data_IF_224241643682
#
_entry.id   IF_224241643682
#
_cell.length_a   1.000
_cell.length_b   1.000
_cell.length_c   1.000
_cell.angle_alpha   90.00
_cell.angle_beta   90.00
_cell.angle_gamma   90.00
#
_symmetry.space_group_name_H-M   'P 1'
#
loop_
_entity.id
_entity.type
_entity.pdbx_description
1 polymer ?
#
# COMPACT_ATOMS: atom_id res chain seq x y z
N UNK A 1 6.88 16.49 -25.97
CA UNK A 1 6.97 16.47 -25.31
C UNK A 1 6.12 15.35 -24.49
N UNK A 2 7.39 14.00 -24.27
CA UNK A 2 6.93 12.86 -23.72
C UNK A 2 6.89 13.42 -21.81
N UNK A 3 5.56 14.04 -21.37
CA UNK A 3 5.21 14.43 -20.31
C UNK A 3 5.84 12.87 -19.28
N UNK A 4 6.81 13.57 -18.12
CA UNK A 4 6.88 12.25 -17.23
C UNK A 4 5.78 11.38 -16.35
N UNK A 5 6.05 10.34 -17.01
CA UNK A 5 4.78 9.14 -16.52
C UNK A 5 4.82 9.29 -14.88
N UNK A 6 3.55 9.63 -14.36
CA UNK A 6 3.67 10.26 -13.23
C UNK A 6 3.75 8.43 -12.18
N UNK A 7 4.31 8.05 -10.93
CA UNK A 7 4.97 6.90 -10.73
C UNK A 7 3.70 5.94 -10.43
N UNK A 8 3.92 4.84 -10.86
CA UNK A 8 2.25 4.12 -11.22
C UNK A 8 1.66 4.17 -10.12
N UNK A 9 0.38 4.00 -9.38
CA UNK A 9 0.12 3.60 -8.11
C UNK A 9 0.37 2.50 -7.84
N UNK A 10 0.29 2.26 -6.25
CA UNK A 10 0.61 1.44 -5.45
C UNK A 10 -0.23 -0.27 -5.81
N UNK A 11 0.79 -1.20 -6.31
CA UNK A 11 0.01 -2.37 -6.94
C UNK A 11 0.68 -3.49 -5.79
N UNK A 12 -0.58 -4.35 -5.22
CA UNK A 12 0.32 -5.57 -4.12
C UNK A 12 0.03 -6.31 -4.32
N UNK A 13 1.30 -7.58 -4.53
CA UNK A 13 1.33 -8.84 -4.02
C UNK A 13 2.54 -8.85 -3.54
N UNK A 14 2.61 -9.42 -2.38
CA UNK A 14 4.29 -9.60 -1.58
C UNK A 14 5.16 -8.17 -2.02
N UNK A 15 4.17 -6.68 -2.13
CA UNK A 15 4.85 -5.57 -2.45
C UNK A 15 5.75 -5.01 -0.99
N UNK A 16 6.34 -4.07 -0.76
CA UNK A 16 7.12 -3.85 0.16
C UNK A 16 6.44 -3.21 1.42
N UNK A 17 5.36 -2.35 0.90
CA UNK A 17 4.33 -1.78 1.90
C UNK A 17 3.57 -2.77 3.07
N UNK A 18 3.22 -3.68 1.86
CA UNK A 18 2.64 -4.39 3.39
C UNK A 18 3.50 -5.30 4.34
N UNK A 19 4.64 -5.74 4.11
CA UNK A 19 5.84 -6.53 4.54
C UNK A 19 5.89 -5.23 5.71
N UNK A 20 6.38 -4.12 5.61
CA UNK A 20 6.72 -3.29 6.56
C UNK A 20 5.37 -3.47 7.62
N UNK A 21 4.15 -3.60 7.55
CA UNK A 21 3.64 -3.71 8.63
C UNK A 21 3.16 -4.75 9.43
N UNK A 22 3.30 -5.98 8.47
CA UNK A 22 3.11 -7.56 8.68
C UNK A 22 4.36 -7.55 9.58
N UNK A 23 5.49 -7.08 9.52
CA UNK A 23 6.62 -7.10 10.46
C UNK A 23 6.60 -7.04 11.84
N UNK A 24 6.21 -5.40 12.03
CA UNK A 24 5.81 -4.73 13.27
C UNK A 24 4.70 -5.99 13.89
N UNK A 25 3.25 -5.96 13.35
CA UNK A 25 2.46 -6.84 13.79
C UNK A 25 3.15 -8.53 14.34
N UNK A 26 3.50 -8.69 13.22
CA UNK A 26 4.53 -10.10 13.54
C UNK A 26 5.07 -9.95 14.77
N UNK A 27 5.85 -8.58 15.50
CA UNK A 27 7.02 -8.67 16.30
C UNK A 27 6.19 -8.02 17.79
N UNK A 28 4.87 -7.85 17.53
CA UNK A 28 3.90 -7.16 18.54
C UNK A 28 4.65 -5.54 18.98
N UNK A 29 5.11 -5.16 17.76
CA UNK A 29 5.81 -3.65 18.04
C UNK A 29 4.73 -2.60 17.81
N UNK A 30 4.97 -1.36 17.91
CA UNK A 30 3.75 -0.34 17.81
C UNK A 30 4.29 -0.10 15.93
N UNK A 31 3.21 0.80 15.22
CA UNK A 31 3.10 1.14 13.78
C UNK A 31 3.42 2.27 13.99
N UNK A 32 4.59 2.89 13.43
CA UNK A 32 4.99 4.68 13.51
C UNK A 32 4.25 4.94 12.38
N UNK A 33 3.50 5.76 12.67
CA UNK A 33 2.89 6.92 11.43
C UNK A 33 3.17 7.94 11.14
N UNK A 34 3.35 8.74 10.14
CA UNK A 34 3.83 9.88 10.01
C UNK A 34 2.81 10.88 10.21
N UNK A 35 2.52 11.72 11.22
CA UNK A 35 2.15 13.33 11.17
C UNK A 35 0.42 12.65 11.63
N UNK A 36 -0.13 13.22 10.83
CA UNK A 36 -2.02 12.77 12.00
C UNK A 36 -2.21 11.20 11.64
N UNK A 37 -1.69 10.77 10.84
CA UNK A 37 -1.67 9.19 9.74
C UNK A 37 -3.64 9.72 8.82
N UNK A 38 -4.13 10.89 8.50
CA UNK A 38 -5.10 10.99 8.45
C UNK A 38 -4.66 10.86 6.48
N UNK A 39 -3.71 10.73 5.77
CA UNK A 39 -3.35 11.08 4.73
C UNK A 39 -3.51 9.68 4.46
N UNK A 40 -4.06 9.58 3.28
CA UNK A 40 -4.81 9.02 2.00
C UNK A 40 -4.25 8.46 0.76
N UNK A 41 -4.10 7.64 0.71
CA UNK A 41 -3.30 6.52 -0.43
C UNK A 41 -4.82 5.49 -0.92
N UNK A 42 -4.10 4.97 -1.93
CA UNK A 42 -5.01 3.69 -2.61
C UNK A 42 -4.61 2.77 -3.25
N UNK A 43 -4.61 1.45 -2.85
CA UNK A 43 -3.68 0.30 -3.22
C UNK A 43 -4.86 -1.15 -4.12
N UNK A 44 -4.43 -1.38 -5.24
CA UNK A 44 -5.13 -1.95 -5.98
C UNK A 44 -4.42 -3.75 -5.90
N UNK A 45 -4.95 -4.60 -5.94
CA UNK A 45 -4.25 -5.69 -6.04
C UNK A 45 -3.82 -6.28 -7.56
N UNK A 46 -2.79 -7.06 -7.86
CA UNK A 46 -1.82 -7.35 -8.79
C UNK A 46 -2.97 -8.40 -9.61
N UNK A 47 -3.81 -9.17 -9.39
CA UNK A 47 -4.57 -9.61 -10.26
C UNK A 47 -5.58 -8.76 -10.86
N UNK A 48 -5.93 -7.51 -10.61
CA UNK A 48 -6.83 -6.78 -10.33
C UNK A 48 -5.90 -5.73 -11.73
N UNK A 49 -5.01 -5.44 -11.45
CA UNK A 49 -3.96 -5.13 -12.55
C UNK A 49 -4.06 -5.90 -13.85
N UNK A 50 -3.76 -7.68 -13.36
CA UNK A 50 -3.29 -8.21 -14.33
C UNK A 50 -4.33 -8.30 -15.52
N UNK A 51 -6.40 -8.31 -14.58
CA UNK A 51 -7.27 -8.45 -15.48
C UNK A 51 -7.07 -7.34 -16.26
N UNK A 52 -7.30 -5.75 -16.02
CA UNK A 52 -7.15 -4.28 -16.98
C UNK A 52 -6.57 -4.71 -17.47
N UNK A 53 -5.20 -5.41 -17.99
CA UNK A 53 -4.45 -5.45 -18.83
C UNK A 53 -4.85 -6.51 -20.17
N UNK A 54 -5.78 -7.57 -19.48
CA UNK A 54 -6.20 -8.66 -20.33
C UNK A 54 -7.97 -8.09 -20.80
N UNK A 55 -8.52 -6.73 -20.43
CA UNK A 55 -8.99 -6.34 -21.12
C UNK A 55 -9.02 -5.25 -21.84
N UNK A 56 -7.84 -5.10 -22.17
CA UNK A 56 -7.63 -3.80 -22.99
C UNK A 56 -7.37 -4.54 -24.82
N UNK A 57 -7.15 -6.07 -24.29
CA UNK A 57 -6.41 -6.67 -25.80
C UNK A 57 -7.07 -6.62 -26.39
N UNK A 58 -6.99 -6.67 -27.70
CA UNK A 58 -8.62 -6.35 -28.81
C UNK A 58 -9.28 -5.54 -28.67
N UNK A 59 -9.94 -4.52 -27.46
CA UNK A 59 -10.41 -3.53 -27.09
C UNK A 59 -9.95 -1.88 -27.71
N UNK A 60 -10.65 -1.58 -28.86
CA UNK A 60 -10.65 -1.05 -29.90
C UNK A 60 -10.90 0.52 -29.25
N UNK A 61 -11.71 0.71 -28.12
CA UNK A 61 -11.66 1.63 -27.20
C UNK A 61 -10.11 2.20 -26.07
N UNK A 62 -9.79 1.27 -26.48
CA UNK A 62 -8.19 1.60 -25.38
C UNK A 62 -7.63 1.77 -26.37
N UNK A 63 -7.67 1.95 -27.59
CA UNK A 63 -6.01 2.43 -28.73
C UNK A 63 -6.15 4.18 -28.29
N UNK A 64 -4.81 4.68 -27.96
CA UNK A 64 -4.61 5.72 -27.42
C UNK A 64 -4.60 6.15 -26.42
N UNK A 65 -5.56 5.10 -25.07
CA UNK A 65 -6.05 5.37 -23.90
C UNK A 65 -4.92 5.73 -23.28
N UNK A 66 -5.06 6.95 -22.18
CA UNK A 66 -4.30 6.82 -20.60
C UNK A 66 -5.49 6.11 -19.60
N UNK A 67 -5.22 4.75 -18.83
CA UNK A 67 -6.09 4.78 -17.72
C UNK A 67 -5.15 4.42 -16.10
N UNK A 68 -5.77 4.98 -15.13
CA UNK A 68 -5.33 4.74 -14.33
C UNK A 68 -6.15 3.23 -13.91
N UNK A 69 -5.22 2.61 -12.92
CA UNK A 69 -5.69 1.00 -12.33
C UNK A 69 -5.02 1.47 -11.30
N UNK A 70 -6.38 1.01 -10.29
CA UNK A 70 -6.05 0.73 -8.65
C UNK A 70 -7.03 0.54 -7.75
N UNK A 71 -7.24 -0.05 -6.56
CA UNK A 71 -8.03 -0.67 -6.11
C UNK A 71 -9.83 0.32 -6.48
N UNK A 72 -10.76 0.13 -5.84
CA UNK A 72 -11.86 1.07 -5.63
C UNK A 72 -11.98 2.26 -4.60
N UNK A 73 -11.20 1.50 -3.52
CA UNK A 73 -11.54 2.31 -2.09
C UNK A 73 -10.28 3.15 -1.92
N UNK A 74 -9.94 4.57 -1.18
CA UNK A 74 -9.13 4.57 -0.76
C UNK A 74 -9.09 4.54 1.06
N UNK A 75 -7.86 4.45 1.53
CA UNK A 75 -7.39 4.41 3.08
C UNK A 75 -6.81 4.93 3.27
N UNK A 76 -6.79 5.57 4.98
CA UNK A 76 -6.13 6.51 5.76
C UNK A 76 -5.01 5.76 6.07
N UNK A 77 -3.56 6.06 6.00
CA UNK A 77 -2.25 5.42 7.21
C UNK A 77 -2.46 4.89 7.92
N UNK A 78 -3.15 5.22 9.11
CA UNK A 78 -4.01 4.72 10.24
C UNK A 78 -4.44 3.04 9.51
N UNK A 79 -5.69 3.74 8.28
CA UNK A 79 -6.32 2.64 7.86
C UNK A 79 -5.64 1.22 7.39
N UNK A 80 -4.87 1.34 6.84
CA UNK A 80 -3.55 0.35 6.19
C UNK A 80 -2.83 -0.40 7.22
N UNK A 81 -2.78 0.16 8.47
CA UNK A 81 -2.37 -0.21 9.72
C UNK A 81 -3.20 -1.38 10.19
N UNK A 82 -4.27 -0.67 10.46
CA UNK A 82 -5.41 -1.52 11.10
C UNK A 82 -5.29 -2.88 10.36
N UNK A 83 -6.20 -2.42 9.25
CA UNK A 83 -5.64 -3.47 7.77
C UNK A 83 -5.01 -4.47 7.36
N UNK A 84 -3.80 -4.35 8.29
CA UNK A 84 -2.78 -5.66 7.88
C UNK A 84 -2.96 -6.07 8.89
N UNK A 85 -3.01 -5.35 10.48
CA UNK A 85 -3.46 -6.63 11.55
C UNK A 85 -4.30 -7.35 12.08
N UNK A 86 -5.51 -6.96 10.64
CA UNK A 86 -6.72 -7.84 10.67
C UNK A 86 -6.70 -9.14 9.65
N UNK A 87 -5.81 -8.39 8.37
CA UNK A 87 -5.39 -9.59 7.66
C UNK A 87 -4.53 -10.87 8.15
N UNK A 88 -3.85 -10.09 9.02
CA UNK A 88 -2.87 -10.66 9.67
C UNK A 88 -3.54 -12.01 11.09
N UNK A 89 -4.88 -11.29 11.22
CA UNK A 89 -5.58 -12.21 12.27
C UNK A 89 -4.88 -12.08 13.82
N UNK A 90 -4.54 -10.33 13.78
CA UNK A 90 -3.65 -9.91 15.07
C UNK A 90 -4.83 -9.12 15.32
N UNK A 91 -4.66 -8.41 17.01
CA UNK A 91 -5.62 -7.22 17.60
C UNK A 91 -4.96 -5.95 16.64
N UNK A 92 -5.96 -5.19 17.18
CA UNK A 92 -5.60 -3.93 16.77
C UNK A 92 -4.49 -3.21 16.98
N UNK A 93 -3.27 -2.82 16.56
CA UNK A 93 -1.85 -2.52 16.39
C UNK A 93 -1.48 -0.69 17.69
N UNK A 94 -1.19 -0.83 17.94
CA UNK A 94 -0.83 0.55 18.60
C UNK A 94 -0.46 1.37 17.84
N UNK A 95 -1.14 2.28 17.47
CA UNK A 95 -0.27 3.48 16.33
C UNK A 95 0.43 4.52 17.16
N UNK A 96 1.55 4.76 17.07
CA UNK A 96 2.58 6.10 17.57
C UNK A 96 3.06 7.23 16.12
N UNK A 97 1.82 8.20 16.33
CA UNK A 97 2.45 9.39 15.49
C UNK A 97 3.40 10.08 15.80
N UNK A 98 4.30 10.33 14.91
CA UNK A 98 5.50 11.01 14.68
C UNK A 98 5.65 12.16 13.92
N UNK A 99 6.95 13.32 14.49
CA UNK A 99 6.47 14.12 13.66
C UNK A 99 7.95 14.40 12.69
N UNK A 100 8.10 13.51 11.43
CA UNK A 100 8.89 13.23 10.81
C UNK A 100 10.39 14.01 10.49
N UNK A 101 9.96 15.36 10.49
CA UNK A 101 10.77 16.48 10.49
C UNK A 101 11.70 16.57 12.04
N UNK A 102 11.19 15.62 13.17
CA UNK A 102 11.67 15.95 14.52
C UNK A 102 12.95 14.78 14.75
N UNK A 103 13.07 13.83 13.73
CA UNK A 103 14.13 12.63 14.00
C UNK A 103 14.81 12.64 12.76
N UNK A 104 16.26 12.88 12.53
CA UNK A 104 17.15 12.64 11.49
C UNK A 104 17.18 11.02 11.01
N UNK A 105 16.98 10.65 10.42
CA UNK A 105 16.82 8.83 9.66
C UNK A 105 18.31 8.53 9.15
N UNK A 106 19.05 9.63 9.08
CA UNK A 106 20.10 9.18 8.15
C UNK A 106 19.58 8.67 6.70
N UNK A 107 18.83 9.53 5.80
CA UNK A 107 18.36 9.16 4.92
C UNK A 107 17.42 8.11 4.78
N UNK A 108 17.13 7.12 5.93
CA UNK A 108 16.61 5.61 5.51
C UNK A 108 14.89 5.87 5.82
N UNK A 109 14.14 5.23 4.82
CA UNK A 109 12.88 5.85 5.35
C UNK A 109 12.00 5.12 6.80
N UNK A 110 11.24 6.02 7.08
CA UNK A 110 10.64 5.72 8.66
C UNK A 110 9.02 5.24 8.56
N UNK A 111 8.43 5.42 7.16
CA UNK A 111 7.05 4.88 6.67
C UNK A 111 7.25 4.55 5.18
N UNK A 112 6.59 3.31 5.13
CA UNK A 112 6.38 3.30 3.67
C UNK A 112 6.41 4.02 2.50
N UNK A 113 5.91 4.98 2.53
CA UNK A 113 4.74 5.21 1.89
C UNK A 113 4.76 6.89 2.29
N UNK A 114 5.18 8.26 1.34
CA UNK A 114 5.15 9.38 0.92
C UNK A 114 4.68 10.34 1.60
N UNK A 115 4.65 11.35 2.60
CA UNK A 115 3.71 12.01 3.32
C UNK A 115 2.95 12.88 2.78
N UNK A 116 1.91 12.68 1.39
CA UNK A 116 1.34 13.34 0.70
C UNK A 116 -0.22 12.53 0.72
N UNK A 117 -1.26 12.83 0.45
CA UNK A 117 -2.53 12.11 -0.49
C UNK A 117 -1.51 11.70 -1.50
N UNK A 118 -2.42 10.26 -1.94
CA UNK A 118 -1.97 9.65 -3.33
C UNK A 118 -3.13 8.72 -3.78
N UNK A 119 -4.32 9.36 -4.27
CA UNK A 119 -5.36 8.69 -5.13
C UNK A 119 -6.15 8.96 -6.62
N UNK A 120 -6.79 8.39 -7.33
CA UNK A 120 -7.43 8.12 -8.55
C UNK A 120 -8.26 7.84 -8.77
N UNK A 121 -9.27 8.24 -9.67
CA UNK A 121 -10.07 7.54 -10.50
C UNK A 121 -9.86 6.41 -10.68
N UNK A 122 -10.90 5.20 -10.81
CA UNK A 122 -10.62 4.31 -12.32
C UNK A 122 -11.85 4.37 -12.93
N UNK A 123 -12.35 5.89 -13.04
CA UNK A 123 -14.25 5.36 -13.68
C UNK A 123 -13.77 5.23 -14.90
N UNK A 124 -12.69 5.51 -16.18
CA UNK A 124 -12.59 5.79 -17.46
C UNK A 124 -12.56 3.99 -17.15
N UNK A 125 -11.47 3.59 -16.83
CA UNK A 125 -11.11 2.09 -17.02
C UNK A 125 -12.26 1.45 -16.72
N UNK A 126 -13.22 1.67 -15.76
CA UNK A 126 -14.28 0.97 -15.64
C UNK A 126 -15.36 0.95 -17.00
N UNK A 127 -15.54 2.29 -17.38
CA UNK A 127 -16.56 2.45 -18.43
C UNK A 127 -15.99 2.22 -19.92
N UNK A 128 -14.69 1.94 -20.15
CA UNK A 128 -14.24 1.81 -21.31
C UNK A 128 -13.43 0.48 -21.80
N UNK A 129 -13.50 -0.63 -20.39
CA UNK A 129 -12.79 -1.37 -20.33
C UNK A 129 -13.56 -2.63 -19.65
N UNK A 130 -15.14 -2.37 -19.33
CA UNK A 130 -15.95 -3.19 -18.60
C UNK A 130 -14.79 -3.93 -17.57
N UNK A 131 -14.35 -3.44 -16.83
CA UNK A 131 -13.37 -3.90 -15.81
C UNK A 131 -13.68 -3.38 -14.48
N UNK A 132 -13.52 -4.09 -13.65
CA UNK A 132 -13.29 -3.70 -12.02
C UNK A 132 -12.38 -4.35 -11.37
N UNK A 133 -12.35 -3.99 -10.01
CA UNK A 133 -11.20 -4.37 -9.24
C UNK A 133 -12.40 -5.78 -8.50
N UNK A 134 -11.93 -7.12 -8.29
CA UNK A 134 -12.38 -7.64 -7.70
C UNK A 134 -12.00 -7.97 -6.20
N UNK A 135 -10.66 -7.01 -5.93
CA UNK A 135 -10.27 -7.27 -4.50
C UNK A 135 -10.75 -6.36 -3.58
N UNK A 136 -11.16 -6.13 -2.29
CA UNK A 136 -11.09 -5.13 -1.54
C UNK A 136 -9.82 -5.14 -1.10
N UNK A 137 -9.79 -4.28 -0.30
CA UNK A 137 -8.28 -3.95 0.29
C UNK A 137 -7.77 -4.43 1.28
N UNK A 138 -8.93 -5.57 2.22
CA UNK A 138 -8.46 -6.33 3.22
C UNK A 138 -8.80 -7.79 2.68
N UNK A 139 -9.56 -8.40 1.74
CA UNK A 139 -9.23 -9.50 0.80
C UNK A 139 -7.83 -9.85 0.51
N UNK A 140 -7.34 -8.52 -0.39
CA UNK A 140 -6.07 -8.20 -1.16
C UNK A 140 -4.85 -8.57 -0.33
N UNK A 141 -5.29 -7.91 1.09
CA UNK A 141 -3.67 -7.97 2.31
C UNK A 141 -4.24 -9.05 2.89
N UNK A 142 -5.42 -9.77 3.08
CA UNK A 142 -5.27 -11.06 3.38
C UNK A 142 -4.56 -12.39 2.52
N UNK A 143 -5.08 -12.04 0.87
CA UNK A 143 -4.31 -12.73 -0.13
C UNK A 143 -2.51 -13.03 0.21
N UNK A 144 -2.18 -11.22 0.17
CA UNK A 144 -0.72 -11.30 0.47
C UNK A 144 -0.10 -11.93 2.10
N UNK A 145 -0.82 -11.73 2.99
CA UNK A 145 -0.46 -12.36 3.96
C UNK A 145 -0.40 -13.73 3.69
N UNK A 146 -1.65 -14.47 3.35
CA UNK A 146 -1.11 -16.39 3.40
C UNK A 146 -0.36 -16.45 2.24
N UNK A 147 -0.20 -15.64 1.49
CA UNK A 147 0.08 -16.20 -0.05
C UNK A 147 1.89 -16.14 0.13
N UNK A 148 2.19 -14.62 0.75
CA UNK A 148 3.72 -14.65 1.09
C UNK A 148 4.44 -14.48 2.74
N UNK A 149 3.57 -13.26 3.36
CA UNK A 149 4.41 -13.15 4.67
C UNK A 149 4.11 -14.20 5.57
N UNK A 150 3.45 -14.81 5.54
CA UNK A 150 2.75 -15.85 6.69
C UNK A 150 3.17 -17.28 6.12
N UNK A 151 3.76 -17.47 4.62
CA UNK A 151 4.81 -18.94 4.54
C UNK A 151 6.48 -18.27 4.58
N UNK A 152 6.51 -16.98 5.55
CA UNK A 152 8.07 -16.71 5.63
C UNK A 152 8.88 -16.60 4.01
N UNK A 153 7.93 -16.00 3.11
CA UNK A 153 8.24 -15.33 1.43
C UNK A 153 8.62 -14.07 1.12
N UNK A 154 8.69 -13.24 2.55
CA UNK A 154 8.99 -11.98 1.91
C UNK A 154 10.44 -11.17 2.08
N UNK A 155 10.67 -10.38 1.41
CA UNK A 155 11.50 -9.82 0.46
C UNK A 155 13.15 -9.83 1.41
N UNK A 156 12.35 -9.00 2.29
CA UNK A 156 13.76 -8.88 3.34
C UNK A 156 13.25 -8.92 4.69
N UNK A 157 14.44 -9.15 5.76
CA UNK A 157 14.07 -9.36 7.07
C UNK A 157 13.90 -8.08 7.66
N UNK A 158 13.01 -7.87 8.67
CA UNK A 158 12.80 -6.18 9.15
C UNK A 158 13.93 -5.86 9.91
N UNK A 159 14.18 -4.35 9.76
CA UNK A 159 15.33 -3.44 10.40
C UNK A 159 14.34 -2.01 10.76
N UNK A 160 14.63 -2.61 12.34
CA UNK A 160 14.12 -1.80 13.40
C UNK A 160 14.82 -0.67 13.58
N UNK A 161 15.95 -0.23 13.00
CA UNK A 161 16.72 0.46 13.92
C UNK A 161 16.15 1.99 13.77
N UNK A 162 15.43 2.23 12.52
CA UNK A 162 14.75 3.64 12.65
C UNK A 162 13.99 3.70 13.10
N UNK A 163 12.92 2.70 13.75
CA UNK A 163 11.74 2.72 14.57
C UNK A 163 12.44 2.84 16.15
N UNK A 164 13.34 2.27 16.62
CA UNK A 164 13.77 2.39 17.85
C UNK A 164 14.44 4.02 17.84
N UNK A 165 14.68 4.77 16.69
CA UNK A 165 15.11 5.77 17.23
C UNK A 165 14.27 6.88 17.19
N UNK A 166 12.98 6.21 16.51
CA UNK A 166 11.89 7.38 16.27
C UNK A 166 11.23 7.33 18.07
N UNK A 167 10.95 6.13 18.11
CA UNK A 167 10.88 5.72 19.61
C UNK A 167 11.17 6.24 20.54
N UNK A 168 12.43 6.68 20.40
CA UNK A 168 13.45 7.11 21.41
C UNK A 168 12.83 9.04 21.35
N UNK A 169 12.40 9.45 20.39
CA UNK A 169 12.19 10.71 20.37
C UNK A 169 10.71 11.36 21.03
N UNK A 170 9.66 10.35 20.95
CA UNK A 170 8.67 10.27 21.12
C UNK A 170 7.44 10.30 22.53
#
# INVERSE_FOLDING_TARGET
MVGKVPDPLLIYAGCPVEEFFFHRIKAGRPILVPGSGQQVTQLGHVKDLASAFTAVLGNSKAHNQIYNISGERYVTFDGIAKACAEAAGAKEPELVHFNPKSVDTGGKKAFPLRDQHFFTSIDKAIDDLDWRPEFSLLDGLKDSYSKDFGRGTFRKEADFSVDDLVLSKV
#
